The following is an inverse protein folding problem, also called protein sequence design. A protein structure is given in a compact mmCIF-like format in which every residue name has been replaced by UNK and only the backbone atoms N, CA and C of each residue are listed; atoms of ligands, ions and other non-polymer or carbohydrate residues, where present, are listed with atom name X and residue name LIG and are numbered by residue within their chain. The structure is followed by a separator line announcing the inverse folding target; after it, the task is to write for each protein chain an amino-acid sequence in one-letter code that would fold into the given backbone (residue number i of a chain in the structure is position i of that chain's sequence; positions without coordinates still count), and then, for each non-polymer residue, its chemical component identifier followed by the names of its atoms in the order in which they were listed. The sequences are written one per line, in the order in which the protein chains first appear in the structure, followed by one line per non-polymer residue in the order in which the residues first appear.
data_IF_859103080273
#
_entry.id   IF_859103080273
#
_cell.length_a   1.000
_cell.length_b   1.000
_cell.length_c   1.000
_cell.angle_alpha   90.00
_cell.angle_beta   90.00
_cell.angle_gamma   90.00
#
_symmetry.space_group_name_H-M   'P 1'
#
loop_
_entity.id
_entity.type
_entity.pdbx_description
1 polymer ?
#
# COMPACT_ATOMS: atom_id res chain seq x y z
N UNK A 1 -12.55 0.25 19.78
CA UNK A 1 -12.94 1.54 18.70
C UNK A 1 -11.87 2.61 19.66
N UNK A 2 -11.28 3.58 19.15
CA UNK A 2 -10.55 4.25 19.51
C UNK A 2 -11.59 5.56 19.39
N UNK A 3 -11.65 6.34 20.32
CA UNK A 3 -12.21 8.05 20.21
C UNK A 3 -11.15 9.22 19.80
N UNK A 4 -11.37 9.00 18.86
CA UNK A 4 -10.49 9.77 17.88
C UNK A 4 -10.96 11.85 18.27
N UNK A 5 -11.80 11.65 18.69
CA UNK A 5 -12.49 12.88 18.91
C UNK A 5 -11.76 13.62 20.44
N UNK A 6 -11.35 14.75 20.37
CA UNK A 6 -11.48 15.55 21.81
C UNK A 6 -12.06 16.74 22.09
N UNK A 7 -12.70 17.28 22.59
CA UNK A 7 -13.29 18.97 22.33
C UNK A 7 -13.12 19.79 21.27
N UNK A 8 -11.81 19.72 20.56
CA UNK A 8 -11.66 20.39 19.78
C UNK A 8 -10.66 20.01 18.43
N UNK A 9 -10.46 19.27 18.59
CA UNK A 9 -9.70 18.16 17.52
C UNK A 9 -10.49 16.70 16.98
N UNK A 10 -9.61 16.20 15.90
CA UNK A 10 -9.82 14.87 15.34
C UNK A 10 -8.66 14.20 14.68
N UNK A 11 -8.18 13.42 14.39
CA UNK A 11 -7.16 12.41 14.31
C UNK A 11 -7.95 12.71 12.53
N UNK A 12 -6.49 12.15 12.16
CA UNK A 12 -6.41 11.50 10.40
C UNK A 12 -5.21 11.05 9.55
N UNK A 13 -5.18 10.25 9.32
CA UNK A 13 -4.14 9.44 8.24
C UNK A 13 -3.76 9.86 7.50
N UNK A 14 -2.56 10.19 6.95
CA UNK A 14 -2.82 11.32 5.62
C UNK A 14 -1.52 10.59 5.04
N UNK A 15 -1.28 10.33 3.41
CA UNK A 15 -0.54 9.89 2.89
C UNK A 15 0.06 10.69 1.92
N UNK A 16 1.64 10.60 2.04
CA UNK A 16 1.79 11.44 0.63
C UNK A 16 3.36 11.40 0.80
N UNK A 17 3.60 12.74 0.16
CA UNK A 17 5.41 12.67 -0.24
C UNK A 17 5.98 13.95 0.73
N UNK A 18 6.78 14.19 0.59
CA UNK A 18 7.08 15.90 0.90
C UNK A 18 6.70 16.38 2.36
N UNK A 19 6.08 15.55 3.18
CA UNK A 19 4.67 15.73 4.17
C UNK A 19 5.84 15.66 5.42
N UNK A 20 5.56 16.64 6.02
CA UNK A 20 6.42 16.95 7.65
C UNK A 20 5.36 17.52 8.62
N UNK A 21 4.22 17.49 8.68
CA UNK A 21 3.17 17.50 9.49
C UNK A 21 2.85 16.32 9.68
N UNK A 22 2.29 16.42 11.56
CA UNK A 22 2.16 15.42 11.66
C UNK A 22 2.68 14.11 12.20
N UNK A 23 2.51 13.10 12.85
CA UNK A 23 3.66 11.98 13.86
C UNK A 23 3.80 11.31 12.40
N UNK A 24 4.53 10.77 12.41
CA UNK A 24 5.44 9.60 11.19
C UNK A 24 4.70 8.65 11.82
N UNK A 25 4.27 7.83 10.74
CA UNK A 25 3.59 6.09 11.54
C UNK A 25 4.44 5.27 10.50
N UNK A 26 4.30 5.39 9.26
CA UNK A 26 6.05 4.31 8.95
C UNK A 26 5.93 4.94 7.03
N UNK A 27 7.08 4.71 6.43
CA UNK A 27 7.31 4.89 5.05
C UNK A 27 6.86 4.13 4.50
N UNK A 28 6.70 4.48 3.06
CA UNK A 28 6.12 3.52 2.21
C UNK A 28 7.51 2.54 1.73
N UNK A 29 7.14 1.03 1.52
CA UNK A 29 7.74 0.42 0.92
C UNK A 29 7.66 -0.74 0.24
N UNK A 30 7.82 -0.93 -1.04
CA UNK A 30 7.34 -1.54 -1.94
C UNK A 30 7.97 -3.20 -2.02
N UNK A 31 7.37 -3.94 -2.36
CA UNK A 31 7.54 -5.28 -2.40
C UNK A 31 6.46 -6.44 -3.22
N UNK A 32 7.09 -7.20 -3.62
CA UNK A 32 6.17 -8.43 -4.24
C UNK A 32 5.73 -8.83 -3.51
N UNK A 33 4.28 -9.36 -4.04
CA UNK A 33 3.61 -10.20 -3.24
C UNK A 33 2.64 -10.98 -3.38
N UNK A 34 2.54 -12.21 -3.68
CA UNK A 34 1.98 -13.40 -4.26
C UNK A 34 1.34 -14.62 -3.30
N UNK A 35 0.46 -15.23 -3.65
CA UNK A 35 -0.29 -16.39 -3.29
C UNK A 35 0.69 -17.37 -2.99
N UNK A 36 0.68 -18.36 -1.84
CA UNK A 36 1.48 -19.31 -1.77
C UNK A 36 1.58 -20.59 -2.98
N UNK A 37 0.16 -20.65 -3.76
CA UNK A 37 -0.41 -21.33 -4.54
C UNK A 37 0.67 -21.20 -5.81
N UNK A 38 0.99 -19.87 -6.00
CA UNK A 38 1.53 -19.38 -7.14
C UNK A 38 2.94 -19.01 -7.28
N UNK A 39 3.65 -19.21 -5.86
CA UNK A 39 5.14 -18.93 -5.18
C UNK A 39 6.34 -20.19 -5.82
N UNK A 40 5.81 -20.73 -6.90
CA UNK A 40 6.81 -21.98 -8.08
C UNK A 40 6.78 -20.92 -9.17
N UNK A 41 5.85 -20.54 -9.48
CA UNK A 41 5.83 -19.94 -11.30
C UNK A 41 6.85 -19.14 -11.16
N UNK A 42 7.53 -18.69 -12.40
CA UNK A 42 8.63 -17.81 -12.86
C UNK A 42 7.31 -16.75 -12.81
N UNK A 43 8.04 -15.55 -12.55
CA UNK A 43 7.65 -14.33 -12.24
C UNK A 43 7.09 -13.76 -13.60
N UNK A 44 7.88 -13.68 -14.46
CA UNK A 44 7.50 -13.25 -15.88
C UNK A 44 6.18 -13.84 -16.76
N UNK A 45 5.91 -15.02 -15.82
CA UNK A 45 4.53 -16.01 -16.41
C UNK A 45 3.55 -15.16 -16.03
N UNK A 46 3.86 -14.48 -14.70
CA UNK A 46 2.22 -14.10 -14.02
C UNK A 46 1.99 -12.74 -15.04
N UNK A 47 0.74 -12.79 -14.19
CA UNK A 47 -0.03 -11.31 -14.18
C UNK A 47 0.54 -10.30 -13.19
N UNK A 48 1.44 -8.95 -13.66
CA UNK A 48 1.02 -7.96 -12.78
C UNK A 48 0.23 -7.29 -12.29
N UNK A 49 0.31 -7.26 -10.73
CA UNK A 49 -1.14 -6.80 -10.88
C UNK A 49 -0.74 -4.88 -9.90
N UNK A 50 -1.07 -4.19 -10.50
CA UNK A 50 -0.56 -2.72 -10.20
C UNK A 50 -1.87 -2.09 -9.40
N UNK A 51 -1.45 -1.48 -8.09
CA UNK A 51 -1.99 -0.84 -7.27
C UNK A 51 -2.82 0.48 -8.04
N UNK A 52 -2.55 1.14 -8.93
CA UNK A 52 -2.34 1.99 -9.72
C UNK A 52 -2.77 2.19 -11.53
N UNK A 53 -3.24 2.95 -12.00
CA UNK A 53 -3.57 3.21 -13.41
C UNK A 53 -3.05 2.63 -13.98
N UNK A 54 -1.72 3.24 -13.67
CA UNK A 54 -0.43 3.54 -14.55
C UNK A 54 0.74 1.62 -13.75
N UNK A 55 1.86 2.23 -13.85
CA UNK A 55 2.98 0.79 -14.41
C UNK A 55 3.56 1.48 -13.05
N UNK A 56 3.85 2.73 -12.10
CA UNK A 56 4.73 3.64 -11.80
C UNK A 56 5.46 2.53 -10.44
N UNK A 57 4.69 1.73 -9.61
CA UNK A 57 5.01 1.00 -8.74
C UNK A 57 6.08 -0.28 -8.76
N UNK A 58 5.30 -0.80 -9.75
CA UNK A 58 6.19 -1.78 -10.62
C UNK A 58 7.64 -1.69 -10.95
N UNK A 59 7.12 -0.53 -11.98
CA UNK A 59 8.81 -0.22 -12.88
C UNK A 59 9.62 0.72 -11.65
N UNK A 60 9.28 1.47 -10.42
CA UNK A 60 10.36 1.91 -9.64
C UNK A 60 10.55 0.44 -8.82
N UNK A 61 10.06 -1.01 -8.48
CA UNK A 61 11.03 -1.47 -7.80
C UNK A 61 11.59 -2.47 -8.32
N UNK A 62 11.17 -2.38 -9.85
CA UNK A 62 12.25 -3.35 -11.03
C UNK A 62 13.30 -2.80 -11.09
N UNK A 63 13.56 -1.00 -11.09
CA UNK A 63 14.37 0.05 -11.66
C UNK A 63 15.51 -0.27 -10.10
N UNK A 64 15.02 -0.26 -8.87
CA UNK A 64 15.69 0.37 -8.08
C UNK A 64 16.40 -1.24 -7.11
N UNK A 65 15.98 -2.27 -7.79
CA UNK A 65 16.33 -3.78 -6.84
C UNK A 65 17.51 -3.84 -7.91
N UNK A 66 18.13 -5.12 -7.31
CA UNK A 66 19.60 -5.18 -7.64
C UNK A 66 19.65 -6.19 -8.19
N UNK A 67 18.84 -6.90 -8.38
CA UNK A 67 18.64 -8.55 -9.00
C UNK A 67 18.43 -8.27 -10.29
N UNK A 68 18.52 -9.24 -11.53
CA UNK A 68 18.09 -9.57 -12.50
C UNK A 68 16.48 -8.83 -12.97
N UNK A 69 16.52 -7.97 -13.84
CA UNK A 69 14.91 -7.50 -13.96
C UNK A 69 14.37 -8.56 -15.14
N UNK A 70 12.84 -8.47 -15.01
CA UNK A 70 12.24 -9.20 -15.85
C UNK A 70 10.81 -8.19 -16.58
N UNK A 71 10.33 -8.75 -17.52
CA UNK A 71 9.54 -8.09 -18.34
C UNK A 71 7.98 -8.43 -18.12
N UNK A 72 7.01 -7.36 -18.30
CA UNK A 72 5.81 -7.44 -17.51
C UNK A 72 4.84 -7.67 -18.39
N UNK A 73 4.71 -8.60 -19.00
CA UNK A 73 4.10 -8.62 -20.27
C UNK A 73 2.75 -8.73 -19.87
N UNK A 74 2.11 -9.59 -18.77
CA UNK A 74 0.16 -9.28 -18.56
C UNK A 74 0.72 -8.22 -17.47
N UNK A 75 -0.30 -7.87 -17.78
CA UNK A 75 -0.88 -6.59 -16.88
C UNK A 75 -2.06 -5.92 -16.28
N UNK A 76 -2.65 -6.48 -14.87
CA UNK A 76 -3.81 -6.06 -14.49
C UNK A 76 -3.85 -4.76 -13.63
N UNK A 77 -4.69 -3.72 -14.03
CA UNK A 77 -4.52 -2.27 -12.83
C UNK A 77 -5.85 -2.15 -12.17
N UNK A 78 -5.83 -1.86 -10.92
CA UNK A 78 -6.80 -1.75 -9.91
C UNK A 78 -6.45 -0.02 -9.49
N UNK A 79 -7.79 0.21 -8.98
CA UNK A 79 -7.92 1.49 -8.61
C UNK A 79 -7.35 1.61 -7.42
N UNK A 80 -7.03 0.88 -6.01
CA UNK A 80 -6.52 0.96 -5.23
C UNK A 80 -5.45 -0.20 -4.63
N UNK A 81 -4.64 0.27 -4.02
CA UNK A 81 -3.18 -1.34 -3.76
C UNK A 81 -4.29 -2.61 -3.02
N UNK A 82 -5.71 -2.05 -2.03
CA UNK A 82 -6.15 -3.34 -1.46
C UNK A 82 -6.94 -3.82 -2.04
N UNK A 83 -7.06 -3.46 -3.47
CA UNK A 83 -7.76 -4.30 -4.30
C UNK A 83 -6.73 -5.15 -5.44
N UNK A 84 -5.44 -4.78 -5.46
CA UNK A 84 -4.45 -5.42 -5.86
C UNK A 84 -4.41 -6.62 -4.92
N UNK A 85 -4.23 -6.57 -3.54
CA UNK A 85 -3.17 -6.85 -2.74
C UNK A 85 -4.20 -7.70 -2.73
N UNK A 86 -5.61 -8.00 -2.37
CA UNK A 86 -6.79 -8.74 -2.50
C UNK A 86 -6.52 -9.67 -3.68
N UNK A 87 -6.42 -9.42 -4.98
CA UNK A 87 -6.42 -10.18 -6.19
C UNK A 87 -5.40 -11.48 -6.07
N UNK A 88 -4.21 -10.62 -5.48
CA UNK A 88 -2.93 -11.66 -5.50
C UNK A 88 -3.35 -12.79 -4.02
N UNK A 89 -4.15 -12.49 -3.51
CA UNK A 89 -4.21 -13.14 -2.29
C UNK A 89 -4.97 -14.44 -3.26
N UNK A 90 -6.19 -14.05 -3.69
CA UNK A 90 -6.71 -15.00 -4.84
C UNK A 90 -5.73 -15.88 -5.79
N UNK A 91 -4.81 -15.60 -6.07
CA UNK A 91 -4.00 -16.51 -6.75
C UNK A 91 -3.93 -15.80 -7.97
N UNK A 92 -4.35 -14.72 -8.67
CA UNK A 92 -4.82 -13.98 -10.14
C UNK A 92 -3.38 -13.24 -10.64
N UNK A 93 -2.25 -13.27 -9.71
CA UNK A 93 -1.15 -13.10 -10.32
C UNK A 93 -0.36 -12.00 -8.98
N UNK A 94 0.74 -11.69 -9.23
CA UNK A 94 1.72 -10.82 -8.13
C UNK A 94 1.35 -9.40 -8.19
N UNK A 95 1.16 -8.95 -7.12
CA UNK A 95 1.05 -7.71 -6.89
C UNK A 95 2.37 -7.20 -6.06
N UNK A 96 2.71 -5.82 -6.50
CA UNK A 96 3.43 -5.03 -5.60
C UNK A 96 2.51 -4.21 -4.21
N UNK A 97 3.28 -4.01 -3.04
CA UNK A 97 2.55 -3.53 -2.34
C UNK A 97 3.38 -3.08 -1.05
N UNK A 98 2.89 -2.37 -0.39
CA UNK A 98 3.55 -1.55 0.86
C UNK A 98 3.87 -2.70 1.88
N UNK A 99 5.13 -3.01 2.36
CA UNK A 99 5.20 -4.08 3.19
C UNK A 99 4.43 -4.32 4.28
N UNK A 100 4.52 -3.13 5.28
CA UNK A 100 3.65 -2.48 6.24
C UNK A 100 2.31 -3.17 6.14
N UNK A 101 1.54 -2.79 4.67
CA UNK A 101 0.07 -3.05 4.44
C UNK A 101 0.10 -4.31 4.44
N UNK A 102 1.16 -5.65 4.42
CA UNK A 102 0.79 -6.56 3.78
C UNK A 102 1.14 -7.73 4.96
N UNK A 103 1.86 -7.21 6.27
CA UNK A 103 2.81 -7.63 6.99
C UNK A 103 1.66 -8.91 7.80
N UNK A 104 0.57 -8.52 7.92
CA UNK A 104 -0.80 -9.49 8.87
C UNK A 104 -0.69 -10.62 7.32
N UNK A 105 -1.29 -10.28 6.49
CA UNK A 105 -1.03 -11.33 5.34
C UNK A 105 -0.20 -12.45 5.50
N UNK A 106 1.08 -12.34 5.44
CA UNK A 106 2.26 -12.66 5.34
C UNK A 106 2.71 -13.82 6.30
N UNK A 107 1.99 -12.69 7.16
CA UNK A 107 1.93 -13.73 8.91
C UNK A 107 1.46 -14.59 9.01
N UNK A 108 -0.44 -14.54 8.81
CA UNK A 108 -1.16 -15.37 8.33
C UNK A 108 -0.99 -16.66 7.27
N UNK A 109 -0.67 -16.29 6.27
CA UNK A 109 0.10 -17.39 5.05
C UNK A 109 -0.74 -16.83 4.12
N UNK A 110 -1.38 -16.09 3.86
CA UNK A 110 -2.57 -15.47 2.33
C UNK A 110 -1.49 -15.08 1.87
N UNK A 111 -0.46 -14.59 1.78
CA UNK A 111 0.63 -13.84 0.63
C UNK A 111 2.02 -14.48 1.42
N UNK A 112 3.33 -14.52 0.37
CA UNK A 112 4.25 -14.96 0.48
C UNK A 112 5.10 -13.88 -0.09
N UNK A 113 6.02 -13.34 -0.06
CA UNK A 113 7.38 -12.34 -0.56
C UNK A 113 8.11 -13.17 -1.58
N UNK A 114 8.10 -12.75 -2.40
CA UNK A 114 8.94 -14.07 -3.71
C UNK A 114 10.16 -13.03 -3.57
N UNK A 115 10.66 -11.93 -3.31
CA UNK A 115 12.15 -11.46 -3.30
C UNK A 115 11.82 -10.87 -1.52
N UNK A 116 13.05 -10.63 -1.20
CA UNK A 116 12.62 -9.96 0.09
C UNK A 116 13.31 -8.78 0.39
N UNK A 117 13.53 -7.77 -1.05
CA UNK A 117 13.43 -6.39 -1.54
C UNK A 117 12.60 -5.71 -1.17
N UNK A 118 12.70 -4.49 -0.53
CA UNK A 118 11.88 -3.65 -0.17
C UNK A 118 12.81 -2.41 -0.75
N UNK A 119 11.55 -1.20 -1.35
CA UNK A 119 12.13 -0.31 -2.31
C UNK A 119 11.06 0.73 -1.53
N UNK A 120 11.92 1.71 -0.85
CA UNK A 120 11.45 2.81 -0.56
C UNK A 120 10.90 3.87 -1.45
N UNK A 121 9.78 4.40 -1.54
CA UNK A 121 8.89 5.24 -2.21
C UNK A 121 9.31 6.54 -1.96
N UNK A 122 9.64 7.09 -1.22
CA UNK A 122 9.08 8.72 -0.32
C UNK A 122 8.49 9.42 0.33
N UNK A 123 7.04 8.09 0.16
CA UNK A 123 6.06 8.47 0.66
C UNK A 123 6.14 7.96 2.11
N UNK A 124 5.15 8.43 3.03
CA UNK A 124 5.02 8.43 4.02
C UNK A 124 3.54 8.57 4.65
N UNK A 125 2.76 7.53 5.62
CA UNK A 125 1.95 7.99 6.16
C UNK A 125 2.04 8.10 7.71
N UNK A 126 1.15 9.73 7.65
CA UNK A 126 1.09 10.22 9.35
C UNK A 126 0.12 10.48 9.82
N UNK A 127 0.45 10.68 11.11
CA UNK A 127 -0.94 10.96 12.05
C UNK A 127 -1.10 12.37 12.21
N UNK A 128 -2.10 12.90 11.40
CA UNK A 128 -2.14 14.22 12.13
C UNK A 128 -3.15 14.81 12.81
N UNK A 129 -2.84 15.76 13.82
CA UNK A 129 -4.62 15.79 14.21
C UNK A 129 -4.90 17.62 13.97
N UNK A 130 -5.96 17.54 14.15
CA UNK A 130 -6.63 18.71 13.23
C UNK A 130 -7.52 19.99 14.50
N UNK A 131 -7.72 20.97 14.25
CA UNK A 131 -8.72 21.68 15.16
C UNK A 131 -10.04 21.44 14.32
N UNK A 132 -10.93 21.76 14.92
CA UNK A 132 -12.19 21.26 14.73
C UNK A 132 -13.13 22.28 14.64
N UNK A 133 -14.04 23.08 13.96
CA UNK A 133 -14.57 24.46 14.53
C UNK A 133 -15.91 23.74 15.23
N UNK A 134 -16.72 22.42 15.07
CA UNK A 134 -17.64 21.94 15.44
C UNK A 134 -17.09 20.36 15.05
N UNK A 135 -17.91 19.45 15.90
CA UNK A 135 -18.19 18.25 16.09
C UNK A 135 -18.21 17.58 14.49
N UNK A 136 -19.58 17.72 13.94
CA UNK A 136 -19.75 17.44 12.64
C UNK A 136 -18.93 17.70 11.56
N UNK A 137 -18.30 19.00 11.54
CA UNK A 137 -17.49 18.83 10.78
C UNK A 137 -16.03 18.16 10.62
N UNK A 138 -15.58 17.85 12.12
CA UNK A 138 -14.37 17.04 12.15
C UNK A 138 -14.57 15.62 12.22
N UNK A 139 -15.49 15.07 12.40
CA UNK A 139 -16.31 13.58 12.23
C UNK A 139 -15.98 13.60 10.42
N UNK A 140 -16.67 14.70 9.21
CA UNK A 140 -16.56 14.28 8.20
C UNK A 140 -15.22 14.49 7.04
N UNK A 141 -14.77 15.74 7.90
CA UNK A 141 -12.99 15.29 7.85
C UNK A 141 -12.06 14.34 7.76
N UNK A 142 -12.63 13.79 9.19
CA UNK A 142 -11.58 12.27 8.97
C UNK A 142 -12.33 11.28 8.10
N UNK A 143 -13.52 11.38 8.39
CA UNK A 143 -13.86 9.90 7.24
C UNK A 143 -13.92 10.17 5.56
N UNK A 144 -13.39 11.36 5.14
CA UNK A 144 -13.07 11.82 4.31
C UNK A 144 -11.51 11.26 3.99
N UNK A 145 -10.94 11.70 4.98
CA UNK A 145 -9.32 11.14 5.29
C UNK A 145 -9.21 9.48 4.58
N UNK A 146 -10.08 8.81 5.24
CA UNK A 146 -9.59 7.68 5.56
C UNK A 146 -10.30 6.93 4.06
N UNK A 147 -11.09 7.40 3.46
CA UNK A 147 -12.13 7.54 2.46
C UNK A 147 -11.05 7.17 1.12
N UNK A 148 -9.97 8.57 1.29
CA UNK A 148 -8.90 8.84 0.51
C UNK A 148 -7.64 7.70 0.58
N UNK A 149 -7.64 7.44 1.35
CA UNK A 149 -6.16 6.46 1.97
C UNK A 149 -6.02 5.83 1.04
N UNK A 150 -6.74 4.61 0.37
CA UNK A 150 -6.35 3.48 -0.57
C UNK A 150 -5.13 4.09 -1.52
#
# INVERSE_FOLDING_TARGET
NVNFKTESYDAAIVFGTHMSAGDLLFEEALTPVISPVRAGAALGSLTFLHPTRDKTDWSLWLTKQEGPGFAMHKNQHFDTMDLAITAAIQGLGVAIADETLVAEDIHAGRLVRPYETSIKTGASYRLVLRETPGEENGLAAFRACLLNRG
#
